data_IF_813369981586
#
_entry.id   IF_813369981586
#
_cell.length_a   1.000
_cell.length_b   1.000
_cell.length_c   1.000
_cell.angle_alpha   90.00
_cell.angle_beta   90.00
_cell.angle_gamma   90.00
#
_symmetry.space_group_name_H-M   'P 1'
#
loop_
_entity.id
_entity.type
_entity.pdbx_description
1 polymer ?
#
# COMPACT_ATOMS: atom_id res chain seq x y z
N UNK A 1 -3.62 -2.20 -19.18
CA UNK A 1 -3.11 -1.22 -18.38
C UNK A 1 -3.06 0.31 -19.29
N UNK A 2 -2.63 0.25 -20.40
CA UNK A 2 -2.89 1.45 -21.08
C UNK A 2 -4.60 2.09 -21.82
N UNK A 3 -5.35 1.10 -21.59
CA UNK A 3 -6.65 1.57 -21.93
C UNK A 3 -7.14 2.27 -20.45
N UNK A 4 -6.90 1.66 -19.44
CA UNK A 4 -7.17 2.14 -17.72
C UNK A 4 -6.84 3.89 -17.66
N UNK A 5 -5.64 3.73 -17.91
CA UNK A 5 -4.52 4.75 -17.85
C UNK A 5 -5.15 6.22 -18.69
N UNK A 6 -5.62 6.02 -20.11
CA UNK A 6 -6.51 6.78 -21.15
C UNK A 6 -7.84 6.99 -20.55
N UNK A 7 -8.53 6.20 -20.10
CA UNK A 7 -10.10 6.31 -19.56
C UNK A 7 -10.25 7.44 -18.09
N UNK A 8 -8.81 7.10 -17.25
CA UNK A 8 -8.70 7.68 -16.20
C UNK A 8 -8.46 8.73 -16.46
N UNK A 9 -7.82 9.26 -17.45
CA UNK A 9 -6.96 10.57 -17.99
C UNK A 9 -8.05 11.93 -18.37
N UNK A 10 -9.20 11.01 -18.96
CA UNK A 10 -10.35 11.26 -19.46
C UNK A 10 -11.40 12.07 -18.25
N UNK A 11 -11.71 11.01 -17.03
CA UNK A 11 -12.11 11.34 -16.17
C UNK A 11 -11.22 12.51 -15.22
N UNK A 12 -10.14 12.23 -15.59
CA UNK A 12 -9.57 13.72 -14.90
C UNK A 12 -9.72 15.09 -15.18
N UNK A 13 -10.07 15.34 -16.46
CA UNK A 13 -10.61 16.27 -16.93
C UNK A 13 -12.34 16.80 -16.17
N UNK A 14 -12.83 15.96 -15.94
CA UNK A 14 -14.08 15.99 -15.56
C UNK A 14 -14.39 16.11 -13.81
N UNK A 15 -13.12 15.42 -13.24
CA UNK A 15 -13.05 15.24 -11.55
C UNK A 15 -11.82 15.67 -11.02
N UNK A 16 -12.17 17.17 -10.33
CA UNK A 16 -11.17 18.19 -9.79
C UNK A 16 -9.90 17.59 -8.87
N UNK A 17 -10.73 16.06 -7.74
CA UNK A 17 -9.46 15.72 -6.94
C UNK A 17 -9.02 14.48 -7.56
N UNK A 18 -9.89 13.93 -8.78
CA UNK A 18 -8.66 12.95 -9.53
C UNK A 18 -7.56 13.56 -10.42
N UNK A 19 -8.04 15.39 -10.90
CA UNK A 19 -7.03 16.33 -11.18
C UNK A 19 -5.84 16.28 -10.83
N UNK A 20 -5.75 16.71 -9.73
CA UNK A 20 -5.27 17.11 -8.60
C UNK A 20 -4.14 16.02 -8.37
N UNK A 21 -4.90 14.86 -7.89
CA UNK A 21 -4.31 13.05 -8.01
C UNK A 21 -3.21 13.04 -8.93
N UNK A 22 -3.87 13.71 -10.28
CA UNK A 22 -2.85 13.07 -11.05
C UNK A 22 -1.62 13.82 -11.62
N UNK A 23 -1.76 14.96 -11.23
CA UNK A 23 -0.74 16.16 -11.45
C UNK A 23 0.31 15.92 -10.53
N UNK A 24 -0.44 15.18 -9.16
CA UNK A 24 0.68 15.29 -7.70
C UNK A 24 1.39 14.07 -8.48
N UNK A 25 0.78 13.01 -8.65
CA UNK A 25 1.72 11.95 -9.08
C UNK A 25 2.92 12.00 -10.17
N UNK A 26 2.40 12.50 -11.29
CA UNK A 26 3.30 13.07 -12.20
C UNK A 26 4.61 13.89 -11.89
N UNK A 27 4.13 14.77 -11.12
CA UNK A 27 5.25 15.53 -10.57
C UNK A 27 6.10 15.02 -9.60
N UNK A 28 5.60 14.38 -8.28
CA UNK A 28 6.48 13.25 -7.76
C UNK A 28 6.99 12.38 -8.52
N UNK A 29 6.43 11.72 -10.25
CA UNK A 29 7.31 10.84 -10.91
C UNK A 29 8.17 11.82 -11.91
N UNK A 30 8.30 12.73 -11.99
CA UNK A 30 9.37 13.31 -12.62
C UNK A 30 10.33 14.21 -12.06
N UNK A 31 10.50 14.34 -10.57
CA UNK A 31 10.92 14.61 -9.81
C UNK A 31 11.98 13.21 -9.26
N UNK A 32 11.52 12.11 -9.40
CA UNK A 32 12.16 10.76 -8.91
C UNK A 32 13.12 10.90 -10.62
N UNK A 33 12.53 11.02 -11.74
CA UNK A 33 13.40 10.44 -13.20
C UNK A 33 14.24 12.13 -13.20
N UNK A 34 14.25 13.31 -12.85
CA UNK A 34 14.76 14.43 -13.04
C UNK A 34 15.45 15.38 -12.05
N UNK A 35 15.21 15.05 -10.95
CA UNK A 35 15.01 15.59 -9.45
C UNK A 35 16.85 15.06 -9.13
N UNK A 36 17.43 15.52 -8.29
CA UNK A 36 18.52 14.85 -7.68
C UNK A 36 18.03 14.13 -6.15
N UNK A 37 19.67 13.06 -5.97
CA UNK A 37 18.92 12.71 -4.62
C UNK A 37 18.30 13.14 -3.39
N UNK A 38 18.83 14.34 -3.08
CA UNK A 38 18.37 15.19 -2.50
C UNK A 38 17.03 15.78 -1.91
N UNK A 39 16.30 16.13 -3.40
CA UNK A 39 15.06 16.88 -3.97
C UNK A 39 13.92 16.51 -3.34
N UNK A 40 13.73 17.80 -2.59
CA UNK A 40 12.07 17.66 -2.02
C UNK A 40 11.18 17.80 -2.87
N UNK A 41 9.90 17.28 -2.44
CA UNK A 41 8.67 17.97 -2.69
C UNK A 41 8.62 19.30 -3.23
N UNK A 42 8.25 19.75 -4.73
CA UNK A 42 8.25 20.85 -4.75
C UNK A 42 6.65 21.32 -3.67
N UNK A 43 6.83 22.78 -4.27
CA UNK A 43 5.40 23.59 -3.79
C UNK A 43 4.32 23.32 -4.55
N UNK A 44 4.36 22.64 -5.58
CA UNK A 44 3.38 22.65 -6.96
C UNK A 44 2.77 20.92 -6.48
N UNK A 45 3.54 20.18 -6.24
CA UNK A 45 3.57 18.52 -5.39
C UNK A 45 2.40 18.36 -4.99
N UNK A 46 2.72 19.66 -3.46
CA UNK A 46 2.66 19.58 -2.06
C UNK A 46 0.98 20.39 -2.48
N UNK A 47 0.67 20.91 -3.44
CA UNK A 47 -0.50 21.51 -3.41
C UNK A 47 -1.49 21.04 -4.43
N UNK A 48 -1.02 19.99 -5.32
CA UNK A 48 -1.75 19.07 -5.87
C UNK A 48 -2.36 17.85 -4.68
N UNK A 49 -1.23 17.69 -4.39
CA UNK A 49 -1.51 16.66 -2.81
C UNK A 49 -2.29 16.90 -2.18
N UNK A 50 -2.46 18.27 -1.60
CA UNK A 50 -3.41 18.76 -0.47
C UNK A 50 -5.10 18.80 -1.00
N UNK A 51 -5.01 19.97 -2.19
CA UNK A 51 -5.86 20.28 -3.34
C UNK A 51 -7.10 18.31 -3.10
N UNK A 52 -6.28 17.39 -3.87
CA UNK A 52 -6.79 16.56 -4.13
C UNK A 52 -7.13 15.95 -2.85
N UNK A 53 -6.92 15.97 -1.94
CA UNK A 53 -7.45 15.02 -0.76
C UNK A 53 -8.48 15.89 -0.06
N UNK A 54 -8.30 16.89 -0.09
CA UNK A 54 -9.70 18.24 0.59
C UNK A 54 -10.77 17.96 -0.46
N UNK A 55 -10.68 17.61 -1.87
CA UNK A 55 -11.86 17.55 -2.39
C UNK A 55 -12.03 15.99 -2.66
N UNK A 56 -11.78 15.41 -2.02
CA UNK A 56 -11.97 13.90 -2.29
C UNK A 56 -12.67 13.77 -0.93
N UNK A 57 -12.39 14.57 0.63
CA UNK A 57 -12.47 14.53 1.68
C UNK A 57 -14.62 15.15 1.72
N UNK A 58 -14.26 16.21 0.64
CA UNK A 58 -15.76 16.88 0.20
C UNK A 58 -16.64 15.96 -0.56
N UNK A 59 -16.13 15.35 -1.68
CA UNK A 59 -17.06 14.44 -2.49
C UNK A 59 -17.45 13.41 -1.61
N UNK A 60 -16.68 12.81 -0.51
CA UNK A 60 -16.95 11.68 0.36
C UNK A 60 -18.10 11.66 1.18
N UNK A 61 -18.60 12.62 1.57
CA UNK A 61 -19.51 13.17 2.44
C UNK A 61 -20.76 13.12 1.48
N UNK A 62 -20.73 14.04 -0.21
CA UNK A 62 -22.30 13.49 -0.80
C UNK A 62 -22.71 12.41 -0.84
N UNK A 63 -23.64 12.12 -1.27
CA UNK A 63 -24.26 11.14 -1.73
C UNK A 63 -23.47 10.34 -3.41
N UNK A 64 -22.50 8.81 -3.32
CA UNK A 64 -21.90 8.95 -4.37
C UNK A 64 -22.73 7.45 -5.11
N UNK A 65 -22.93 8.60 -6.33
CA UNK A 65 -23.58 7.62 -7.86
C UNK A 65 -22.92 6.66 -8.33
N UNK A 66 -23.21 5.87 -9.45
CA UNK A 66 -22.23 5.17 -9.93
C UNK A 66 -21.34 5.33 -11.09
N UNK A 67 -21.07 7.03 -11.76
CA UNK A 67 -20.40 7.79 -12.56
C UNK A 67 -18.82 8.15 -11.28
N UNK A 68 -19.28 8.43 -10.29
CA UNK A 68 -18.09 8.60 -9.25
C UNK A 68 -17.29 7.88 -8.52
N UNK A 69 -17.43 6.67 -8.43
CA UNK A 69 -17.01 5.54 -8.20
C UNK A 69 -15.71 5.06 -8.90
N UNK A 70 -15.23 5.04 -9.69
CA UNK A 70 -14.23 5.23 -10.69
C UNK A 70 -12.81 6.39 -9.95
N UNK A 71 -13.49 7.66 -10.50
CA UNK A 71 -12.63 8.88 -10.12
C UNK A 71 -12.61 8.30 -8.24
N UNK A 72 -13.45 8.40 -7.44
CA UNK A 72 -13.06 8.17 -6.17
C UNK A 72 -12.32 6.97 -6.20
N UNK A 73 -12.34 5.82 -6.82
CA UNK A 73 -11.11 4.80 -6.66
C UNK A 73 -9.70 4.75 -6.64
N UNK A 74 -9.62 5.99 -7.87
CA UNK A 74 -8.36 5.87 -8.82
C UNK A 74 -8.01 7.11 -7.71
N UNK A 75 -8.68 8.26 -7.53
CA UNK A 75 -7.90 9.11 -6.56
C UNK A 75 -7.42 8.39 -5.12
N UNK A 76 -8.00 7.65 -4.69
CA UNK A 76 -7.42 7.35 -3.50
C UNK A 76 -6.57 6.30 -3.70
N UNK A 77 -6.32 5.16 -4.92
CA UNK A 77 -5.29 4.77 -5.49
C UNK A 77 -3.99 5.43 -5.58
N UNK A 78 -4.50 6.80 -6.17
CA UNK A 78 -3.35 7.66 -6.24
C UNK A 78 -2.33 8.25 -4.90
N UNK A 79 -3.33 8.31 -3.80
CA UNK A 79 -3.05 9.16 -2.78
C UNK A 79 -2.39 7.72 -2.24
N UNK A 80 -2.37 6.82 -2.27
CA UNK A 80 -1.99 5.41 -1.82
C UNK A 80 0.03 5.53 -2.37
N UNK A 81 -0.32 5.97 -3.36
CA UNK A 81 1.12 5.99 -4.13
C UNK A 81 2.01 6.98 -4.03
N UNK A 82 1.61 8.23 -3.96
CA UNK A 82 1.96 9.52 -2.79
C UNK A 82 2.44 9.35 -1.80
N UNK A 83 1.61 8.61 -1.10
CA UNK A 83 2.47 8.05 -0.04
C UNK A 83 3.23 7.29 0.69
N UNK A 84 3.28 6.09 -0.25
CA UNK A 84 4.73 5.50 -0.46
C UNK A 84 5.45 6.51 -1.57
N UNK A 85 5.34 7.57 -1.92
CA UNK A 85 6.67 7.91 -2.26
C UNK A 85 6.91 9.04 -1.72
N UNK A 86 6.58 9.94 -0.75
CA UNK A 86 7.05 10.86 0.37
C UNK A 86 7.77 10.33 1.56
N UNK A 87 9.03 9.64 1.15
CA UNK A 87 10.02 9.65 2.31
C UNK A 87 10.25 11.11 1.95
N UNK A 88 10.90 11.53 3.23
CA UNK A 88 11.27 13.25 3.27
C UNK A 88 12.87 12.94 3.96
N UNK A 89 13.08 11.66 4.37
CA UNK A 89 14.27 11.31 5.26
C UNK A 89 15.49 11.40 3.94
N UNK A 90 16.65 11.99 4.54
CA UNK A 90 18.29 11.79 3.36
C UNK A 90 18.75 10.73 4.92
N UNK A 91 18.76 10.55 5.52
CA UNK A 91 19.52 9.09 6.78
C UNK A 91 18.67 8.60 6.63
N UNK A 92 19.30 7.53 6.87
CA UNK A 92 18.33 6.25 7.26
C UNK A 92 17.61 6.28 9.24
N UNK A 93 18.66 7.30 9.94
CA UNK A 93 17.94 7.57 11.03
C UNK A 93 16.82 8.89 11.12
N UNK A 94 16.99 9.43 9.82
CA UNK A 94 15.55 10.27 9.80
C UNK A 94 14.53 9.77 8.97
N UNK A 95 14.44 8.09 8.67
CA UNK A 95 13.74 7.15 8.34
C UNK A 95 12.99 6.56 9.65
N UNK A 96 12.02 6.31 9.67
CA UNK A 96 11.11 5.16 10.17
C UNK A 96 11.88 4.06 9.94
N UNK A 97 11.76 2.67 10.78
CA UNK A 97 11.24 2.83 12.39
C UNK A 97 13.06 3.20 13.33
N UNK A 98 13.90 3.87 12.50
CA UNK A 98 15.07 4.60 13.43
C UNK A 98 15.14 6.35 14.09
N UNK A 99 14.22 6.93 13.32
CA UNK A 99 13.26 8.16 14.18
C UNK A 99 12.86 7.68 15.13
N UNK A 100 12.58 9.23 15.76
CA UNK A 100 12.07 9.34 17.32
C UNK A 100 10.33 9.22 16.76
N UNK A 101 9.61 8.66 17.50
CA UNK A 101 8.30 8.28 17.38
C UNK A 101 7.35 9.31 17.02
N UNK A 102 7.03 9.68 15.80
CA UNK A 102 6.29 10.66 15.18
C UNK A 102 4.63 10.21 15.27
N UNK A 103 4.01 11.37 14.75
CA UNK A 103 2.27 11.27 14.57
C UNK A 103 1.80 10.74 13.01
N UNK A 104 3.18 11.12 12.45
CA UNK A 104 3.56 10.20 10.36
C UNK A 104 4.08 8.50 10.58
N UNK A 105 4.39 8.34 11.57
CA UNK A 105 4.46 6.46 12.05
C UNK A 105 3.54 5.78 11.13
N UNK A 106 3.67 4.79 10.20
CA UNK A 106 3.48 4.16 9.63
C UNK A 106 1.45 4.83 8.57
N UNK A 107 1.91 6.56 8.38
CA UNK A 107 1.20 6.66 7.49
C UNK A 107 0.19 6.14 6.40
N UNK A 108 1.72 5.87 5.51
CA UNK A 108 1.22 4.69 4.63
C UNK A 108 0.22 3.78 4.54
N UNK A 109 0.13 3.17 6.24
CA UNK A 109 -0.91 2.01 6.19
C UNK A 109 -2.18 2.66 7.05
N UNK A 110 -2.32 3.84 7.45
CA UNK A 110 -3.53 4.30 7.47
C UNK A 110 -3.94 5.40 6.35
N UNK A 111 -3.40 5.40 4.87
CA UNK A 111 -3.88 5.46 4.07
C UNK A 111 -4.45 4.49 3.04
N UNK A 112 -3.18 3.01 3.11
CA UNK A 112 -4.27 2.37 2.46
C UNK A 112 -5.03 1.73 3.18
N UNK A 113 -5.64 1.80 4.68
CA UNK A 113 -6.58 1.26 5.11
C UNK A 113 -8.08 1.98 5.24
N UNK A 114 -7.63 2.99 4.51
CA UNK A 114 -8.40 4.35 4.22
C UNK A 114 -8.69 4.36 2.59
N UNK A 115 -8.11 3.97 2.11
CA UNK A 115 -8.68 3.31 0.24
C UNK A 115 -9.42 1.81 0.39
N UNK A 116 -9.09 0.96 1.49
CA UNK A 116 -9.60 -0.25 1.05
C UNK A 116 -11.21 0.23 1.94
N UNK A 117 -11.24 0.98 2.96
CA UNK A 117 -12.97 0.91 3.34
C UNK A 117 -13.72 1.40 2.04
N UNK A 118 -13.17 1.86 1.57
CA UNK A 118 -14.15 2.26 0.10
C UNK A 118 -14.69 0.84 -0.63
N UNK A 119 -13.51 -0.17 -0.37
CA UNK A 119 -14.08 -1.24 -1.32
C UNK A 119 -15.97 -1.68 -1.56
N UNK A 120 -16.37 -1.92 -0.43
CA UNK A 120 -17.84 -2.10 -0.58
C UNK A 120 -18.76 -1.16 -1.38
N UNK A 121 -18.03 0.01 -1.03
CA UNK A 121 -19.03 1.57 -1.33
C UNK A 121 -18.78 1.43 -3.39
N UNK A 122 -17.54 1.66 -3.39
CA UNK A 122 -17.39 1.54 -5.17
C UNK A 122 -17.11 0.55 -5.51
N UNK A 123 -16.85 -0.26 -5.16
CA UNK A 123 -16.99 -1.88 -5.56
C UNK A 123 -16.72 -2.08 -6.91
N UNK A 124 -14.65 -1.97 -7.03
CA UNK A 124 -13.69 -1.82 -8.21
C UNK A 124 -14.08 -2.91 -9.39
N UNK A 125 -14.87 -4.25 -8.87
CA UNK A 125 -15.26 -5.39 -9.28
C UNK A 125 -16.54 -4.85 -10.11
N UNK A 126 -17.20 -4.03 -10.09
CA UNK A 126 -18.70 -4.06 -10.82
C UNK A 126 -18.02 -4.26 -12.46
N UNK A 127 -19.47 -4.47 -12.97
CA UNK A 127 -18.90 -4.67 -14.36
C UNK A 127 -18.61 -3.69 -15.31
N UNK A 128 -19.03 -2.51 -15.11
CA UNK A 128 -18.82 -1.53 -15.53
C UNK A 128 -17.50 -0.56 -15.22
N UNK A 129 -17.08 -0.91 -14.24
CA UNK A 129 -15.63 -0.41 -13.53
C UNK A 129 -14.80 -0.52 -14.38
N UNK A 130 -13.92 0.32 -14.63
CA UNK A 130 -12.40 0.49 -15.22
C UNK A 130 -11.40 -0.10 -14.86
N UNK A 131 -11.54 -0.35 -13.25
CA UNK A 131 -10.38 -1.46 -12.54
C UNK A 131 -10.87 -2.60 -12.82
N UNK A 132 -12.04 -3.48 -13.05
CA UNK A 132 -12.12 -4.59 -13.38
C UNK A 132 -11.37 -5.37 -13.84
N UNK A 133 -10.75 -4.90 -14.94
CA UNK A 133 -9.56 -5.57 -15.12
C UNK A 133 -8.21 -6.10 -14.29
N UNK A 134 -8.48 -5.71 -13.24
CA UNK A 134 -7.39 -5.94 -12.17
C UNK A 134 -7.78 -6.83 -10.91
N UNK A 135 -9.47 -7.79 -11.38
CA UNK A 135 -9.78 -8.58 -10.70
C UNK A 135 -9.04 -9.71 -10.20
N UNK A 136 -8.00 -10.49 -11.27
CA UNK A 136 -7.21 -11.36 -10.75
C UNK A 136 -6.17 -10.49 -9.42
N UNK A 137 -5.62 -9.68 -9.61
CA UNK A 137 -4.83 -8.93 -8.41
C UNK A 137 -5.69 -8.84 -7.88
N UNK A 138 -6.75 -8.72 -7.80
CA UNK A 138 -7.84 -8.10 -5.95
C UNK A 138 -8.43 -9.91 -5.95
N UNK A 139 -8.59 -10.61 -6.22
CA UNK A 139 -8.75 -12.02 -5.97
C UNK A 139 -7.53 -12.47 -5.38
N UNK A 140 -5.73 -12.34 -6.07
CA UNK A 140 -4.48 -12.85 -5.08
C UNK A 140 -5.02 -11.97 -3.63
N UNK A 141 -5.36 -10.38 -3.77
CA UNK A 141 -5.12 -9.81 -2.28
C UNK A 141 -5.98 -10.26 -1.03
N UNK A 142 -7.11 -11.01 -1.56
CA UNK A 142 -7.98 -11.88 -0.62
C UNK A 142 -7.83 -13.40 -0.47
N UNK A 143 -6.37 -13.77 -1.14
CA UNK A 143 -6.51 -14.60 -0.59
C UNK A 143 -6.07 -15.33 0.37
N UNK A 144 -6.80 -16.48 0.81
CA UNK A 144 -7.34 -17.14 2.34
C UNK A 144 -5.38 -17.53 2.92
N UNK A 145 -5.49 -17.18 4.17
CA UNK A 145 -4.26 -17.58 4.93
C UNK A 145 -4.19 -19.00 5.80
N UNK A 146 -3.37 -19.72 5.62
CA UNK A 146 -3.45 -21.02 6.67
C UNK A 146 -4.11 -20.76 7.76
N UNK A 147 -5.13 -21.27 8.31
CA UNK A 147 -5.72 -21.06 10.29
C UNK A 147 -4.91 -21.80 10.86
N UNK A 148 -3.92 -22.53 10.35
CA UNK A 148 -2.95 -23.27 11.95
C UNK A 148 -1.54 -23.62 10.82
N UNK A 149 -0.55 -23.72 12.03
CA UNK A 149 1.03 -24.17 11.62
C UNK A 149 1.13 -23.39 11.43
N UNK A 150 2.85 -24.25 10.77
CA UNK A 150 3.89 -23.56 9.82
C UNK A 150 4.33 -23.65 8.82
N UNK A 151 3.24 -24.43 8.06
CA UNK A 151 3.64 -24.72 7.00
C UNK A 151 3.87 -23.61 5.78
N UNK A 152 4.82 -23.85 4.93
CA UNK A 152 5.23 -22.77 4.19
C UNK A 152 6.22 -21.77 4.45
N UNK A 153 6.31 -21.58 6.17
CA UNK A 153 7.57 -20.78 6.43
C UNK A 153 8.61 -21.03 7.37
N UNK A 154 9.65 -20.27 6.80
CA UNK A 154 10.75 -21.17 6.91
C UNK A 154 11.27 -21.33 8.21
N UNK A 155 12.20 -22.30 8.70
CA UNK A 155 12.26 -22.85 10.16
C UNK A 155 12.72 -21.73 10.97
N UNK A 156 13.92 -20.54 10.55
CA UNK A 156 14.77 -19.66 11.07
C UNK A 156 13.62 -18.15 11.50
N UNK A 157 12.55 -18.05 10.42
CA UNK A 157 11.25 -17.27 10.56
C UNK A 157 10.27 -17.72 11.62
N UNK A 158 9.99 -18.84 11.56
CA UNK A 158 9.08 -19.38 12.58
C UNK A 158 9.49 -19.27 13.86
N UNK A 159 10.94 -19.23 13.77
CA UNK A 159 11.38 -19.11 15.27
C UNK A 159 11.50 -17.98 15.85
N UNK A 160 11.65 -16.97 15.19
CA UNK A 160 11.75 -15.41 15.30
C UNK A 160 10.17 -15.06 15.93
N UNK A 161 9.23 -15.75 15.31
CA UNK A 161 7.96 -15.01 14.96
C UNK A 161 7.37 -16.26 16.74
N UNK A 162 8.61 -17.06 16.99
CA UNK A 162 7.72 -18.10 18.24
C UNK A 162 6.40 -19.14 17.69
N UNK A 163 6.97 -19.17 16.27
CA UNK A 163 5.58 -19.89 15.68
C UNK A 163 5.68 -21.48 16.15
N UNK A 164 4.46 -22.39 15.73
CA UNK A 164 4.14 -24.06 16.26
C UNK A 164 3.69 -24.32 15.73
N UNK A 165 3.32 -25.46 15.60
CA UNK A 165 2.56 -25.96 14.72
C UNK A 165 0.94 -26.17 14.96
N UNK A 166 0.78 -26.03 16.10
CA UNK A 166 -0.39 -25.34 16.84
C UNK A 166 -0.51 -24.22 16.85
N UNK A 167 -0.23 -23.38 16.19
CA UNK A 167 -0.07 -21.44 16.07
C UNK A 167 -1.40 -21.68 14.93
N UNK A 168 -1.93 -20.79 15.32
CA UNK A 168 -3.08 -20.09 14.99
C UNK A 168 -3.00 -18.51 14.85
N UNK A 169 -4.09 -17.76 14.41
CA UNK A 169 -4.08 -15.83 14.39
C UNK A 169 -5.13 -15.29 15.27
N UNK A 170 -5.42 -16.45 16.19
CA UNK A 170 -6.15 -15.90 17.60
C UNK A 170 -4.78 -15.98 18.99
N UNK A 171 -3.80 -17.07 18.52
CA UNK A 171 -2.83 -16.93 19.37
C UNK A 171 -1.29 -16.71 19.18
N UNK A 172 -1.33 -16.41 17.97
CA UNK A 172 0.22 -15.82 18.03
C UNK A 172 0.08 -14.50 16.97
N UNK A 173 -0.05 -13.08 17.37
CA UNK A 173 -0.01 -11.74 16.89
C UNK A 173 0.58 -11.91 15.39
N UNK A 174 1.76 -12.59 15.26
CA UNK A 174 2.94 -12.53 13.77
C UNK A 174 2.45 -13.88 12.82
N UNK A 175 1.67 -14.66 13.14
CA UNK A 175 0.76 -15.31 12.40
C UNK A 175 0.50 -15.70 10.92
N UNK A 176 -0.51 -14.45 10.64
CA UNK A 176 -0.59 -13.67 9.37
C UNK A 176 0.51 -13.20 8.50
N UNK A 177 0.71 -12.14 9.61
CA UNK A 177 2.08 -11.77 8.69
C UNK A 177 3.55 -12.70 8.34
N UNK A 178 3.51 -13.84 8.81
CA UNK A 178 4.59 -14.27 8.26
C UNK A 178 4.49 -15.66 7.70
N UNK A 179 3.03 -15.83 7.41
CA UNK A 179 2.22 -16.86 6.13
C UNK A 179 2.25 -15.60 5.01
N UNK A 180 2.30 -14.58 4.97
CA UNK A 180 1.78 -13.86 4.28
C UNK A 180 3.46 -13.05 3.63
N UNK A 181 4.22 -13.02 4.69
CA UNK A 181 5.91 -12.88 3.97
C UNK A 181 6.27 -14.04 3.72
N UNK A 182 6.09 -15.17 4.06
CA UNK A 182 6.58 -16.31 3.48
C UNK A 182 6.00 -16.86 2.03
N UNK A 183 4.62 -15.97 1.39
CA UNK A 183 3.73 -16.65 0.17
C UNK A 183 4.90 -15.42 -0.71
N UNK A 184 5.18 -14.44 -0.22
CA UNK A 184 6.26 -13.94 -0.94
C UNK A 184 7.56 -13.78 -1.01
N UNK A 185 8.06 -14.80 -0.11
CA UNK A 185 9.93 -14.59 -0.42
C UNK A 185 9.78 -16.21 -1.32
N UNK A 186 8.74 -17.08 -1.53
CA UNK A 186 9.12 -17.71 -2.66
C UNK A 186 8.94 -17.80 -4.15
N UNK A 187 8.40 -16.37 -3.92
CA UNK A 187 8.37 -16.22 -5.91
C UNK A 187 9.90 -16.04 -6.07
N UNK A 188 9.85 -15.98 -7.57
CA UNK A 188 10.46 -15.32 -8.27
C UNK A 188 10.87 -13.75 -8.39
N UNK A 189 11.86 -13.50 -8.22
CA UNK A 189 11.98 -11.94 -8.55
C UNK A 189 11.23 -11.39 -10.19
N UNK A 190 10.74 -10.49 -10.43
CA UNK A 190 9.74 -10.01 -11.14
C UNK A 190 8.42 -10.58 -11.31
N UNK A 191 7.83 -11.33 -10.69
CA UNK A 191 6.61 -12.23 -10.67
C UNK A 191 5.51 -11.65 -9.17
N UNK A 192 6.59 -10.77 -8.75
CA UNK A 192 6.00 -10.25 -7.37
C UNK A 192 4.71 -9.17 -7.54
N UNK A 193 3.83 -9.58 -8.00
CA UNK A 193 2.22 -8.09 -8.14
C UNK A 193 1.83 -7.64 -6.73
N UNK A 194 1.66 -6.36 -7.56
CA UNK A 194 0.67 -5.64 -5.77
C UNK A 194 -0.27 -6.56 -5.28
N UNK A 195 -0.93 -7.50 -5.74
CA UNK A 195 -1.61 -8.66 -5.36
C UNK A 195 -1.10 -9.50 -4.00
N UNK A 196 0.09 -9.87 -4.06
CA UNK A 196 0.82 -10.53 -3.11
C UNK A 196 1.38 -9.23 -1.93
N UNK A 197 1.69 -8.67 -2.73
CA UNK A 197 2.37 -7.31 -1.28
C UNK A 197 1.12 -7.18 -0.40
N UNK A 198 0.18 -7.06 -0.83
CA UNK A 198 -1.19 -6.69 -0.41
C UNK A 198 -1.63 -7.02 0.60
N UNK A 199 -1.19 -8.71 0.58
CA UNK A 199 -1.34 -9.88 1.23
C UNK A 199 -0.81 -9.31 2.82
N UNK A 200 0.40 -8.79 2.64
CA UNK A 200 1.29 -8.60 3.68
C UNK A 200 0.44 -7.70 4.94
N UNK A 201 -0.16 -6.46 3.77
CA UNK A 201 -0.29 -5.04 4.30
C UNK A 201 -1.79 -5.52 5.50
N UNK A 202 -2.67 -6.01 4.66
CA UNK A 202 -3.65 -6.78 5.13
C UNK A 202 -4.11 -7.66 6.32
N UNK A 203 -2.64 -8.21 6.71
CA UNK A 203 -2.32 -8.71 8.05
C UNK A 203 -2.02 -7.64 9.21
N UNK A 204 -1.51 -6.23 8.42
CA UNK A 204 -1.35 -5.44 9.85
C UNK A 204 -2.88 -4.64 10.56
N UNK A 205 -2.93 -5.37 10.79
CA UNK A 205 -4.35 -5.31 12.12
C UNK A 205 -4.11 -5.89 13.71
N UNK A 206 -4.72 -5.28 14.51
CA UNK A 206 -4.96 -5.97 15.71
C UNK A 206 -3.53 -5.69 16.85
N UNK A 207 -3.37 -7.01 16.97
CA UNK A 207 -1.52 -6.83 18.04
C UNK A 207 -0.87 -6.72 17.46
N UNK A 208 -0.57 -6.94 16.02
CA UNK A 208 0.42 -7.11 15.20
C UNK A 208 0.74 -5.56 14.86
N UNK A 209 -0.07 -4.69 14.06
CA UNK A 209 0.12 -3.45 14.42
C UNK A 209 0.57 -2.54 15.79
N UNK A 210 0.17 -3.10 16.32
CA UNK A 210 0.72 -2.73 18.10
C UNK A 210 2.29 -3.24 18.37
N UNK A 211 2.42 -4.19 17.86
CA UNK A 211 4.51 -4.44 17.92
C UNK A 211 5.05 -3.41 17.06
N UNK A 212 4.18 -3.51 15.69
CA UNK A 212 5.05 -2.56 15.00
C UNK A 212 5.33 -1.30 15.51
N UNK A 213 3.91 -0.43 16.04
CA UNK A 213 4.34 0.76 16.73
C UNK A 213 5.54 0.46 17.65
N UNK A 214 5.22 -0.45 18.46
CA UNK A 214 6.01 -0.50 19.78
C UNK A 214 7.81 -0.88 18.88
N UNK A 215 7.83 -0.92 17.80
CA UNK A 215 8.94 -1.62 16.86
C UNK A 215 9.51 -2.97 17.80
N UNK A 216 8.49 -3.47 17.94
CA UNK A 216 8.73 -5.29 18.12
C UNK A 216 10.01 -5.25 17.47
N UNK A 217 11.16 -6.33 17.51
CA UNK A 217 12.35 -7.25 16.80
C UNK A 217 11.60 -7.65 15.77
N UNK A 218 10.78 -8.81 16.42
CA UNK A 218 9.91 -9.70 15.07
C UNK A 218 9.14 -9.06 14.24
N UNK A 219 8.40 -8.63 14.68
CA UNK A 219 7.58 -7.11 13.60
C UNK A 219 8.01 -6.68 12.82
N UNK A 220 9.46 -5.97 12.88
CA UNK A 220 10.65 -5.25 12.41
C UNK A 220 11.25 -6.17 11.25
N UNK A 221 11.62 -7.35 12.07
CA UNK A 221 11.78 -8.30 10.92
C UNK A 221 10.95 -8.52 9.88
N UNK A 222 10.07 -8.74 10.01
CA UNK A 222 8.67 -9.27 9.31
C UNK A 222 8.55 -7.94 8.09
N UNK A 223 8.33 -6.65 8.48
CA UNK A 223 7.92 -5.82 7.83
C UNK A 223 9.31 -5.24 6.73
N UNK A 224 10.82 -5.18 7.33
CA UNK A 224 12.01 -5.40 6.23
C UNK A 224 11.98 -6.46 5.48
N UNK A 225 11.50 -7.69 5.40
CA UNK A 225 11.65 -8.83 4.75
C UNK A 225 10.54 -8.32 3.37
N UNK A 226 9.36 -7.81 4.20
CA UNK A 226 8.41 -7.66 3.37
C UNK A 226 8.62 -5.94 2.33
N UNK A 227 9.71 -5.37 2.51
CA UNK A 227 10.13 -4.24 2.09
C UNK A 227 11.34 -4.69 1.03
N UNK A 228 12.20 -5.12 1.48
CA UNK A 228 13.24 -5.48 1.04
C UNK A 228 13.42 -6.14 0.21
N UNK A 229 12.43 -7.18 -0.44
CA UNK A 229 11.89 -7.76 -1.59
C UNK A 229 11.48 -7.23 -2.54
N UNK A 230 11.33 -5.85 -2.16
CA UNK A 230 10.50 -4.69 -2.94
C UNK A 230 11.62 -4.51 -4.08
N UNK A 231 12.81 -3.84 -3.20
CA UNK A 231 14.49 -2.97 -3.87
C UNK A 231 15.27 -3.95 -4.95
N UNK A 232 14.99 -5.10 -4.68
CA UNK A 232 15.89 -5.94 -6.08
C UNK A 232 15.15 -5.58 -7.35
N UNK A 233 13.68 -4.55 -7.22
CA UNK A 233 13.18 -4.64 -8.33
C UNK A 233 13.42 -3.69 -8.96
N UNK A 234 13.68 -2.51 -8.18
CA UNK A 234 14.74 -1.06 -8.31
C UNK A 234 16.09 -0.97 -9.21
N UNK A 235 16.94 -2.07 -8.99
CA UNK A 235 18.09 -1.81 -9.48
C UNK A 235 18.57 -3.05 -10.37
N UNK A 236 17.58 -3.19 -11.33
CA UNK A 236 18.11 -4.40 -12.47
C UNK A 236 17.22 -4.09 -13.40
N UNK A 237 16.65 -2.64 -13.61
CA UNK A 237 16.10 -2.37 -14.80
C UNK A 237 16.97 -1.17 -15.87
#
# INVERSE_FOLDING_TARGET
>A
MIQVNSKLLELAFSYPFLMHASLAVALTYDRHLNGSLDCRRTSEECYHRYKSTVLLNMRLKEPIEAKDKDPIWGTAAALVVLTFSSSDARTPEEAWPLKSSGSSDLDWLHMTNGKMSLWHMVNPLRPDSLFRVMAGTFAQMQSPLPESGIGGIAGNLAAICKLRDSSTAETNPYFHAAHAVSQILVLPDGEVTTGHTQLFTRSIHGPFKEFLRKRDPAALVLLYLWHFFREELSLTG
#
